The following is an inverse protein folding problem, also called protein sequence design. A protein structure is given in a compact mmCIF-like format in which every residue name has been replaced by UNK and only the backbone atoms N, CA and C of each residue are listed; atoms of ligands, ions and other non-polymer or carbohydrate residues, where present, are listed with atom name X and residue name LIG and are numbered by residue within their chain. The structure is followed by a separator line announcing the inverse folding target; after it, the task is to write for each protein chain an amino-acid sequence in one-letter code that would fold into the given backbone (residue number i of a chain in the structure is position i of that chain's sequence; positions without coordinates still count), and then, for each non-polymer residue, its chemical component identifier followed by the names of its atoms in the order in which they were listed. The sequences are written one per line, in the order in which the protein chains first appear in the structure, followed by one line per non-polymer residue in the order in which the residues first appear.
data_IF_229267756443
#
_entry.id   IF_229267756443
#
_cell.length_a   1.000
_cell.length_b   1.000
_cell.length_c   1.000
_cell.angle_alpha   90.00
_cell.angle_beta   90.00
_cell.angle_gamma   90.00
#
_symmetry.space_group_name_H-M   'P 1'
#
loop_
_entity.id
_entity.type
_entity.pdbx_description
1 polymer ?
#
# COMPACT_ATOMS: atom_id res chain seq x y z
N UNK A 1 12.57 8.48 8.78
CA UNK A 1 12.02 7.90 7.09
C UNK A 1 10.56 7.79 7.50
N UNK A 2 10.02 7.43 8.84
CA UNK A 2 8.70 7.61 9.30
C UNK A 2 8.09 8.98 9.12
N UNK A 3 8.89 10.32 9.49
CA UNK A 3 8.24 11.73 9.28
C UNK A 3 7.77 11.91 8.05
N UNK A 4 8.44 11.01 7.17
CA UNK A 4 8.32 11.21 5.24
C UNK A 4 6.86 10.94 5.32
N UNK A 5 6.68 9.71 5.69
CA UNK A 5 5.26 8.93 5.44
C UNK A 5 3.57 9.75 6.16
N UNK A 6 4.04 9.61 7.83
CA UNK A 6 3.37 10.52 7.98
C UNK A 6 3.08 11.72 7.58
N UNK A 7 3.96 12.64 6.84
CA UNK A 7 3.49 14.01 6.12
C UNK A 7 3.06 13.49 5.22
N UNK A 8 3.45 12.57 4.23
CA UNK A 8 2.35 12.10 3.02
C UNK A 8 1.11 11.83 3.30
N UNK A 9 0.67 11.15 4.61
CA UNK A 9 -0.63 10.94 5.04
C UNK A 9 -1.41 11.91 5.38
N UNK A 10 -0.43 13.21 6.22
CA UNK A 10 -1.30 14.45 6.48
C UNK A 10 -1.53 14.89 5.15
N UNK A 11 -0.78 15.52 3.78
CA UNK A 11 -1.52 15.91 3.23
C UNK A 11 -2.19 15.33 2.45
N UNK A 12 -2.58 13.96 2.53
CA UNK A 12 -3.30 12.96 1.78
C UNK A 12 -4.95 13.11 2.33
N UNK A 13 -4.98 12.71 3.92
CA UNK A 13 -5.86 13.44 4.55
C UNK A 13 -6.40 14.58 4.38
N UNK A 14 -5.73 15.14 4.61
CA UNK A 14 -6.46 16.80 3.95
C UNK A 14 -7.28 16.99 3.01
N UNK A 15 -7.50 16.25 1.80
CA UNK A 15 -8.36 16.94 0.61
C UNK A 15 -9.16 15.07 0.85
N UNK A 16 -8.79 14.56 2.19
CA UNK A 16 -10.14 12.96 1.95
C UNK A 16 -11.29 13.64 2.53
N UNK A 17 -12.30 14.05 2.17
CA UNK A 17 -14.05 14.09 2.98
C UNK A 17 -14.14 12.85 3.30
N UNK A 18 -13.46 11.87 3.48
CA UNK A 18 -14.18 10.40 3.47
C UNK A 18 -14.33 9.88 4.94
N UNK A 19 -13.22 10.62 6.02
CA UNK A 19 -12.82 10.60 7.16
C UNK A 19 -13.38 10.86 8.01
N UNK A 20 -15.24 11.54 7.35
CA UNK A 20 -15.98 12.03 8.75
C UNK A 20 -17.27 10.56 8.89
N UNK A 21 -16.86 10.51 9.79
CA UNK A 21 -17.72 9.85 10.46
C UNK A 21 -17.70 8.18 10.69
N UNK A 22 -16.28 7.44 10.85
CA UNK A 22 -16.07 6.27 11.56
C UNK A 22 -15.26 5.67 11.23
N UNK A 23 -13.96 5.01 12.65
CA UNK A 23 -13.10 4.77 12.69
C UNK A 23 -12.72 3.89 11.83
N UNK A 24 -13.59 2.79 11.66
CA UNK A 24 -13.43 1.79 10.34
C UNK A 24 -13.19 2.19 9.22
N UNK A 25 -13.53 3.21 8.75
CA UNK A 25 -13.71 3.91 7.22
C UNK A 25 -12.57 4.33 7.31
N UNK A 26 -11.50 5.04 8.42
CA UNK A 26 -10.63 5.35 8.12
C UNK A 26 -9.30 4.48 8.51
N UNK A 27 -9.53 2.88 9.16
CA UNK A 27 -8.82 1.91 9.02
C UNK A 27 -8.53 1.15 7.62
N UNK A 28 -9.66 1.35 7.20
CA UNK A 28 -9.96 0.60 6.25
C UNK A 28 -8.74 1.82 4.76
N UNK A 29 -9.08 2.73 4.49
CA UNK A 29 -8.36 3.72 3.95
C UNK A 29 -7.33 3.82 4.31
N UNK A 30 -6.48 3.98 5.97
CA UNK A 30 -5.20 3.67 6.06
C UNK A 30 -4.56 2.52 5.54
N UNK A 31 -4.66 1.74 5.76
CA UNK A 31 -4.58 0.17 5.27
C UNK A 31 -4.30 0.31 3.96
N UNK A 32 -5.09 0.52 2.73
CA UNK A 32 -5.08 1.02 1.56
C UNK A 32 -3.61 1.72 0.88
N UNK A 33 -4.10 2.90 1.74
CA UNK A 33 -2.43 3.51 1.94
C UNK A 33 -1.49 3.20 2.13
N UNK A 34 -1.41 2.44 3.29
CA UNK A 34 0.10 1.59 3.60
C UNK A 34 0.36 0.80 2.48
N UNK A 35 -0.83 -0.15 2.01
CA UNK A 35 -0.27 -1.08 0.68
C UNK A 35 0.36 -0.51 -0.54
N UNK A 36 -0.67 1.24 -1.15
CA UNK A 36 -0.09 1.33 -2.21
C UNK A 36 1.36 2.08 -1.37
N UNK A 37 1.65 3.00 -0.54
CA UNK A 37 3.01 3.21 -0.21
C UNK A 37 4.17 2.28 -0.17
N UNK A 38 3.94 1.14 -0.40
CA UNK A 38 4.70 0.13 -0.27
C UNK A 38 5.21 -0.50 -1.42
N UNK A 39 4.08 -0.93 -2.31
CA UNK A 39 4.03 -1.87 -3.29
C UNK A 39 3.84 -1.49 -4.40
N UNK A 40 3.12 0.14 -3.95
CA UNK A 40 2.51 0.32 -6.08
C UNK A 40 3.44 1.86 -6.06
N UNK A 41 3.53 2.98 -5.03
CA UNK A 41 4.64 4.20 -5.07
C UNK A 41 6.01 3.73 -5.45
N UNK A 42 6.73 4.34 -6.33
CA UNK A 42 7.92 4.62 -6.21
C UNK A 42 8.46 5.61 -5.38
N UNK A 43 9.35 5.33 -4.66
CA UNK A 43 9.94 6.47 -3.76
C UNK A 43 11.34 7.16 -4.48
N UNK A 44 10.96 8.32 -4.54
CA UNK A 44 11.84 9.50 -5.16
C UNK A 44 13.26 9.13 -5.12
N UNK A 45 13.63 8.77 -3.55
CA UNK A 45 15.02 8.54 -2.90
C UNK A 45 16.09 6.77 -3.29
N UNK A 46 14.80 5.93 -3.64
CA UNK A 46 15.50 4.47 -4.05
C UNK A 46 15.39 4.35 -5.51
N UNK A 47 14.05 5.23 -6.10
CA UNK A 47 13.75 4.95 -7.34
C UNK A 47 12.84 3.61 -7.78
N UNK A 48 12.29 3.47 -6.54
CA UNK A 48 12.13 2.12 -6.48
C UNK A 48 10.66 1.61 -5.33
N UNK A 49 9.93 0.59 -5.59
CA UNK A 49 8.91 0.67 -4.56
C UNK A 49 9.75 -0.33 -3.50
N UNK A 50 9.25 0.25 -2.03
CA UNK A 50 9.85 -0.55 -0.97
C UNK A 50 9.84 -1.67 -0.83
N UNK A 51 8.55 -2.68 -1.08
CA UNK A 51 9.01 -4.27 -1.28
C UNK A 51 9.92 -4.48 -2.29
N UNK A 52 10.34 -3.70 -3.13
CA UNK A 52 11.59 -4.09 -3.96
C UNK A 52 12.71 -4.59 -3.30
N UNK A 53 13.37 -4.01 -2.12
CA UNK A 53 13.88 -3.97 -0.94
C UNK A 53 14.16 -4.81 -0.10
N UNK A 54 12.71 -4.84 0.15
CA UNK A 54 12.47 -5.49 1.55
C UNK A 54 12.01 -6.96 1.25
N UNK A 55 11.58 -7.01 -0.16
CA UNK A 55 11.74 -8.32 -0.24
C UNK A 55 11.81 -8.90 -1.56
N UNK A 56 12.80 -8.94 -1.94
CA UNK A 56 13.29 -9.27 -3.36
C UNK A 56 13.28 -10.21 -3.75
N UNK A 57 12.36 -11.54 -3.53
CA UNK A 57 11.78 -12.45 -4.27
C UNK A 57 10.72 -12.39 -4.58
N UNK A 58 9.79 -10.94 -4.28
CA UNK A 58 8.18 -10.90 -4.93
C UNK A 58 8.37 -9.78 -6.15
N UNK A 59 8.33 -10.62 -7.03
CA UNK A 59 8.04 -10.20 -8.63
C UNK A 59 6.84 -9.21 -8.55
N UNK A 60 6.41 -8.71 -8.85
CA UNK A 60 5.08 -7.89 -8.96
C UNK A 60 5.22 -7.57 -11.17
N UNK A 61 5.10 -8.11 -11.53
CA UNK A 61 5.78 -8.07 -13.17
C UNK A 61 4.43 -7.26 -13.49
N UNK A 62 3.30 -7.45 -13.62
CA UNK A 62 1.78 -6.77 -14.32
C UNK A 62 2.58 -5.27 -14.37
N UNK A 63 1.54 -4.90 -14.83
CA UNK A 63 1.31 -3.26 -14.77
C UNK A 63 0.47 -2.55 -14.10
N UNK A 64 -0.30 -3.81 -13.58
CA UNK A 64 -1.62 -3.78 -12.71
C UNK A 64 -1.17 -4.60 -10.94
N UNK A 65 -0.29 -3.61 -10.65
CA UNK A 65 0.44 -4.03 -9.18
C UNK A 65 -1.23 -4.42 -8.24
N UNK A 66 -2.01 -3.87 -8.36
CA UNK A 66 -2.89 -4.51 -7.56
C UNK A 66 -3.53 -5.64 -7.78
N UNK A 67 -4.29 -5.89 -8.86
CA UNK A 67 -4.99 -7.23 -9.34
C UNK A 67 -3.67 -8.22 -8.96
N UNK A 68 -2.25 -8.12 -9.20
CA UNK A 68 -1.74 -8.91 -8.62
C UNK A 68 -1.42 -9.43 -7.07
N UNK A 69 -1.38 -8.56 -6.32
CA UNK A 69 -1.73 -8.40 -4.82
C UNK A 69 -2.48 -9.46 -4.38
N UNK A 70 -4.25 -9.01 -5.29
CA UNK A 70 -5.50 -9.51 -4.87
C UNK A 70 -5.06 -10.73 -5.12
N UNK A 71 -4.64 -11.40 -6.04
CA UNK A 71 -4.63 -12.95 -6.78
C UNK A 71 -3.72 -12.93 -6.10
N UNK A 72 -2.56 -12.62 -5.34
CA UNK A 72 -1.39 -13.26 -4.19
C UNK A 72 -2.57 -13.75 -3.45
N UNK A 73 -2.87 -12.62 -2.40
CA UNK A 73 -3.77 -13.15 -1.27
C UNK A 73 -4.81 -14.08 -1.36
N UNK A 74 -5.74 -14.08 -2.29
CA UNK A 74 -6.57 -15.36 -2.81
C UNK A 74 -5.95 -16.38 -2.72
N UNK A 75 -4.48 -16.80 -3.60
CA UNK A 75 -3.54 -17.88 -3.54
C UNK A 75 -3.29 -18.31 -2.39
N UNK A 76 -2.89 -17.71 -1.34
CA UNK A 76 -2.01 -17.93 0.46
C UNK A 76 -3.38 -18.69 0.65
N UNK A 77 -4.95 -18.24 0.62
CA UNK A 77 -6.33 -18.40 1.54
C UNK A 77 -6.15 -19.75 0.97
N UNK A 78 -6.19 -19.53 -0.60
CA UNK A 78 -6.82 -21.58 -0.58
C UNK A 78 -5.30 -22.24 -0.32
N UNK A 79 -4.12 -22.21 -0.02
CA UNK A 79 -3.27 -23.01 0.67
C UNK A 79 -3.18 -23.43 2.14
N UNK A 80 -4.53 -22.51 2.76
CA UNK A 80 -4.41 -22.77 4.50
C UNK A 80 -5.89 -23.35 4.49
N UNK A 81 -6.57 -23.78 3.20
CA UNK A 81 -8.07 -24.44 3.69
C UNK A 81 -7.34 -26.16 3.28
#
# INVERSE_FOLDING_TARGET
MIERLHNSIRERTKTFRGFYGSVESAEVIMKGYEIFYNFIRKHQAIKKCPYELAIPNLILASENKWLELIRLSKKIENHKV
#
